data_IF_224199750493
#
_entry.id   IF_224199750493
#
_cell.length_a   1.000
_cell.length_b   1.000
_cell.length_c   1.000
_cell.angle_alpha   90.00
_cell.angle_beta   90.00
_cell.angle_gamma   90.00
#
_symmetry.space_group_name_H-M   'P 1'
#
loop_
_entity.id
_entity.type
_entity.pdbx_description
1 polymer ?
#
# COMPACT_ATOMS: atom_id res chain seq x y z
N UNK A 1 -39.00 -31.18 -9.66
CA UNK A 1 -37.65 -31.01 -8.59
C UNK A 1 -37.28 -29.74 -8.86
N UNK A 2 -36.90 -29.64 -7.50
CA UNK A 2 -36.01 -28.16 -7.19
C UNK A 2 -34.97 -28.33 -7.18
N UNK A 3 -34.57 -26.76 -7.94
CA UNK A 3 -32.88 -26.34 -7.41
C UNK A 3 -32.10 -25.88 -8.38
N UNK A 4 -32.54 -24.64 -8.94
CA UNK A 4 -31.63 -24.01 -9.56
C UNK A 4 -30.67 -22.57 -8.64
N UNK A 5 -29.39 -23.47 -9.16
CA UNK A 5 -28.31 -23.10 -8.06
C UNK A 5 -28.15 -21.64 -8.09
N UNK A 6 -28.61 -20.89 -7.21
CA UNK A 6 -28.45 -19.49 -6.52
C UNK A 6 -26.45 -19.31 -6.29
N UNK A 7 -26.14 -19.57 -7.53
CA UNK A 7 -24.44 -19.34 -7.51
C UNK A 7 -23.90 -17.29 -6.86
N UNK A 8 -24.29 -17.69 -5.50
CA UNK A 8 -24.03 -16.16 -5.06
C UNK A 8 -23.14 -15.74 -5.86
N UNK A 9 -23.28 -14.35 -6.42
CA UNK A 9 -21.97 -13.56 -6.93
C UNK A 9 -22.38 -12.52 -5.24
N UNK A 10 -21.03 -13.25 -4.80
CA UNK A 10 -20.48 -12.52 -3.27
C UNK A 10 -19.51 -11.47 -4.40
N UNK A 11 -20.26 -10.52 -5.07
CA UNK A 11 -19.40 -9.12 -5.00
C UNK A 11 -19.09 -8.99 -3.57
N UNK A 12 -16.96 -9.21 -4.13
CA UNK A 12 -16.78 -8.89 -2.80
C UNK A 12 -16.95 -7.32 -2.50
N UNK A 13 -17.73 -7.29 -1.45
CA UNK A 13 -17.74 -5.56 -0.73
C UNK A 13 -16.41 -5.26 -0.47
N UNK A 14 -15.72 -4.65 -1.45
CA UNK A 14 -15.11 -3.17 -1.50
C UNK A 14 -15.33 -2.64 -0.24
N UNK A 15 -14.95 -3.63 0.86
CA UNK A 15 -15.58 -2.60 2.25
C UNK A 15 -14.43 -1.62 1.68
N UNK A 16 -14.99 -0.47 1.48
CA UNK A 16 -13.80 1.02 1.91
C UNK A 16 -13.53 0.57 3.11
N UNK A 17 -12.13 0.71 2.72
CA UNK A 17 -10.99 0.95 3.56
C UNK A 17 -10.74 1.70 4.78
N UNK A 18 -11.47 1.79 5.51
CA UNK A 18 -11.95 3.47 6.53
C UNK A 18 -10.19 3.78 6.15
N UNK A 19 -9.71 4.48 5.83
CA UNK A 19 -8.18 4.93 5.53
C UNK A 19 -8.04 6.41 7.04
N UNK A 20 -7.18 6.29 7.86
CA UNK A 20 -6.52 6.95 8.59
C UNK A 20 -7.03 8.57 8.22
N UNK A 21 -7.18 9.55 8.62
CA UNK A 21 -7.02 10.72 8.63
C UNK A 21 -5.73 11.00 8.28
N UNK A 22 -4.53 10.52 8.48
CA UNK A 22 -3.16 10.96 7.78
C UNK A 22 -3.38 10.22 6.55
N UNK A 23 -3.79 8.59 6.65
CA UNK A 23 -3.43 7.71 5.17
C UNK A 23 -4.70 8.81 3.80
N UNK A 24 -5.61 10.16 4.16
CA UNK A 24 -6.20 10.32 3.25
C UNK A 24 -5.20 11.31 2.35
N UNK A 25 -4.10 11.26 2.61
CA UNK A 25 -2.96 12.20 2.25
C UNK A 25 -2.11 11.25 1.04
N UNK A 26 -2.38 10.38 1.40
CA UNK A 26 -1.58 9.00 0.62
C UNK A 26 -2.42 8.31 0.03
N UNK A 27 -2.69 8.66 -1.47
CA UNK A 27 -4.06 8.10 -2.09
C UNK A 27 -2.62 7.21 -2.95
N UNK A 28 -3.58 6.34 -4.20
CA UNK A 28 -2.52 5.37 -4.56
C UNK A 28 -1.88 6.20 -5.84
N UNK A 29 -0.38 5.71 -5.89
CA UNK A 29 0.14 6.42 -6.77
C UNK A 29 0.93 7.98 -6.17
N UNK A 30 0.66 8.32 -5.23
CA UNK A 30 1.70 9.42 -4.24
C UNK A 30 2.60 9.03 -4.15
N UNK A 31 4.10 9.60 -4.64
CA UNK A 31 5.16 9.54 -4.15
C UNK A 31 5.63 9.83 -3.10
N UNK A 32 5.57 9.15 -2.31
CA UNK A 32 6.16 9.40 -1.13
C UNK A 32 7.99 8.72 -0.10
N UNK A 33 8.25 9.79 0.22
CA UNK A 33 9.24 9.35 1.46
C UNK A 33 9.20 8.53 2.59
N UNK A 34 9.67 7.16 2.90
CA UNK A 34 9.39 6.65 4.16
C UNK A 34 10.61 6.53 4.77
N UNK A 35 10.74 5.86 5.74
CA UNK A 35 11.83 5.04 6.77
C UNK A 35 11.49 3.53 7.55
N UNK A 36 12.25 2.97 6.91
CA UNK A 36 12.04 1.79 7.47
C UNK A 36 13.59 1.41 7.99
N UNK A 37 13.85 0.63 8.96
CA UNK A 37 14.60 0.74 10.19
C UNK A 37 15.50 1.60 10.30
N UNK A 38 16.67 2.03 9.75
CA UNK A 38 17.35 3.52 9.48
C UNK A 38 17.66 3.95 8.29
N UNK A 39 17.24 3.60 7.39
CA UNK A 39 17.53 4.09 5.71
C UNK A 39 16.06 5.12 5.46
N UNK A 40 16.20 5.91 4.78
CA UNK A 40 15.01 6.69 4.18
C UNK A 40 15.01 5.93 2.69
N UNK A 41 13.56 5.91 2.10
CA UNK A 41 13.74 5.23 1.07
C UNK A 41 12.46 6.17 0.15
N UNK A 42 12.46 6.05 -0.87
CA UNK A 42 11.19 7.11 -1.45
C UNK A 42 10.39 5.59 -2.72
N UNK A 43 9.18 5.83 -2.44
CA UNK A 43 8.28 4.95 -3.83
C UNK A 43 7.28 5.49 -3.65
N UNK A 44 5.92 4.37 -4.48
CA UNK A 44 4.84 5.17 -4.83
C UNK A 44 4.20 4.27 -4.63
N UNK A 45 2.76 4.68 -3.20
CA UNK A 45 1.72 4.04 -3.22
C UNK A 45 0.69 3.27 -3.90
N UNK A 46 0.80 1.65 -3.52
CA UNK A 46 0.41 1.02 -4.92
C UNK A 46 -1.03 0.71 -4.01
N UNK A 47 -1.06 0.71 -2.49
CA UNK A 47 -2.44 0.40 -2.39
C UNK A 47 -2.61 1.20 -0.57
N UNK A 48 -4.00 1.67 -0.36
CA UNK A 48 -3.70 2.73 0.85
C UNK A 48 -4.78 0.95 1.55
N UNK A 49 -4.13 1.20 2.86
CA UNK A 49 -4.65 0.23 4.18
C UNK A 49 -5.21 1.22 5.08
N UNK A 50 -5.62 0.68 6.60
CA UNK A 50 -6.46 1.22 7.41
C UNK A 50 -5.46 2.61 7.85
N UNK A 51 -4.41 2.02 8.81
CA UNK A 51 -3.07 2.52 9.35
C UNK A 51 -1.89 2.74 8.41
N UNK A 52 -1.61 2.11 7.49
CA UNK A 52 -0.49 1.57 6.76
C UNK A 52 -0.76 1.83 5.29
N UNK A 53 0.39 1.67 4.53
CA UNK A 53 0.42 1.82 2.57
C UNK A 53 0.90 0.57 2.48
N UNK A 54 1.09 -0.16 1.21
CA UNK A 54 1.45 -0.28 0.65
C UNK A 54 2.05 -0.05 -0.45
N UNK A 55 3.38 0.09 -0.44
CA UNK A 55 4.92 0.70 -1.37
C UNK A 55 5.21 -0.17 -2.27
N UNK A 56 5.16 0.53 -3.48
CA UNK A 56 6.73 0.08 -4.65
C UNK A 56 7.68 0.84 -4.10
N UNK A 57 9.18 0.13 -3.85
CA UNK A 57 10.10 1.38 -4.27
C UNK A 57 10.63 1.65 -5.42
N UNK A 58 11.03 2.79 -5.70
CA UNK A 58 11.47 3.47 -6.50
C UNK A 58 12.58 3.18 -7.12
N UNK A 59 12.48 2.98 -8.60
CA UNK A 59 13.82 2.25 -9.27
C UNK A 59 15.07 2.41 -9.18
N UNK A 60 15.43 4.04 -8.22
CA UNK A 60 16.83 4.41 -7.66
C UNK A 60 16.99 2.73 -6.43
N UNK A 61 15.86 2.34 -5.63
CA UNK A 61 16.32 1.71 -5.06
C UNK A 61 16.59 0.22 -4.96
N UNK A 62 16.30 -0.40 -6.76
CA UNK A 62 16.26 -1.50 -6.89
C UNK A 62 17.36 -2.40 -6.57
N UNK A 63 18.44 -1.95 -6.47
CA UNK A 63 19.66 -2.39 -6.66
C UNK A 63 20.14 -2.46 -4.78
N UNK A 64 19.51 -1.92 -3.85
CA UNK A 64 19.73 -2.05 -2.42
C UNK A 64 19.13 -3.19 -1.71
N UNK A 65 19.97 -4.06 -0.85
CA UNK A 65 19.66 -5.28 -0.39
C UNK A 65 18.41 -5.13 0.29
N UNK A 66 17.46 -4.22 0.76
CA UNK A 66 16.41 -4.41 1.60
C UNK A 66 15.10 -4.04 0.54
N UNK A 67 15.51 -3.70 -0.68
CA UNK A 67 14.31 -3.22 -2.07
C UNK A 67 14.36 -4.93 -2.65
N UNK A 68 15.16 -5.24 -2.47
CA UNK A 68 15.46 -7.13 -2.99
C UNK A 68 15.23 -7.98 -2.06
N UNK A 69 15.45 -7.70 -0.95
CA UNK A 69 14.78 -8.53 -0.11
C UNK A 69 13.49 -8.55 0.04
N UNK A 70 12.38 -7.36 0.06
CA UNK A 70 11.62 -7.12 -0.13
C UNK A 70 10.65 -7.01 -1.13
N UNK A 71 11.47 -7.67 -2.36
CA UNK A 71 10.29 -7.82 -3.46
C UNK A 71 10.16 -6.51 -4.32
N UNK A 72 10.54 -5.61 -4.25
CA UNK A 72 10.70 -4.31 -4.25
C UNK A 72 9.08 -3.80 -3.54
N UNK A 73 8.58 -4.45 -2.61
CA UNK A 73 7.24 -4.15 -2.32
C UNK A 73 7.27 -4.11 -1.04
N UNK A 74 6.61 -2.60 0.13
CA UNK A 74 6.78 -2.87 1.37
C UNK A 74 5.44 -2.32 1.93
N UNK A 75 5.13 -2.53 3.05
CA UNK A 75 3.72 -2.27 3.73
C UNK A 75 4.37 -1.65 5.30
N UNK A 76 3.88 -0.27 5.04
CA UNK A 76 4.93 0.78 5.89
C UNK A 76 3.46 1.29 6.66
N UNK A 77 3.71 1.89 8.36
CA UNK A 77 2.79 2.64 8.52
C UNK A 77 2.63 4.30 8.09
N UNK A 78 1.55 5.26 7.94
CA UNK A 78 1.20 6.19 7.76
C UNK A 78 2.68 7.15 8.42
N UNK A 79 2.62 7.12 9.99
CA UNK A 79 3.58 7.53 10.81
C UNK A 79 4.79 8.04 10.34
N UNK A 80 4.94 6.57 9.26
CA UNK A 80 6.14 6.39 8.58
C UNK A 80 6.72 7.15 7.70
N UNK A 81 5.91 7.64 7.37
CA UNK A 81 5.59 8.50 5.18
C UNK A 81 5.28 9.75 5.87
N UNK A 82 6.25 10.34 4.61
CA UNK A 82 6.18 11.85 4.46
C UNK A 82 5.65 12.01 2.96
N UNK A 83 5.07 13.01 2.81
CA UNK A 83 4.63 13.01 1.14
C UNK A 83 5.63 13.86 0.80
N UNK A 84 6.14 13.68 -0.65
CA UNK A 84 7.06 14.37 -1.24
C UNK A 84 6.50 15.15 -2.01
N UNK A 85 6.17 16.23 -2.21
CA UNK A 85 5.74 17.21 -3.31
C UNK A 85 6.34 17.39 -4.11
#
# INVERSE_FOLDING_TARGET
MEQSEKRGQKAREEKEIEVSSIGKAFVKGTHVEFTYHRHRFTGVIEKQLRNSAILNFDPEFDHTNTAIDLKQKIVISYQKMKAIE
#
